data_IF_632749230915
#
_entry.id   IF_632749230915
#
_cell.length_a   1.000
_cell.length_b   1.000
_cell.length_c   1.000
_cell.angle_alpha   90.00
_cell.angle_beta   90.00
_cell.angle_gamma   90.00
#
_symmetry.space_group_name_H-M   'P 1'
#
loop_
_entity.id
_entity.type
_entity.pdbx_description
1 polymer ?
#
# COMPACT_ATOMS: atom_id res chain seq x y z
N UNK A 1 -4.19 8.84 6.94
CA UNK A 1 -4.18 9.57 8.57
C UNK A 1 -3.26 11.64 8.68
N UNK A 2 -1.83 10.80 8.33
CA UNK A 2 -1.34 12.13 8.26
C UNK A 2 -1.82 12.78 6.92
N UNK A 3 -2.09 12.09 6.41
CA UNK A 3 -2.92 13.61 5.28
C UNK A 3 -3.90 14.23 5.65
N UNK A 4 -5.08 13.67 5.98
CA UNK A 4 -5.74 14.24 6.70
C UNK A 4 -5.58 15.46 7.69
N UNK A 5 -4.61 14.87 8.51
CA UNK A 5 -4.34 15.86 9.30
C UNK A 5 -3.69 17.08 8.07
N UNK A 6 -2.57 17.04 7.13
CA UNK A 6 -2.12 18.27 6.36
C UNK A 6 -2.96 18.66 5.87
N UNK A 7 -4.76 18.53 5.14
CA UNK A 7 -5.48 18.89 4.79
C UNK A 7 -6.36 19.53 5.72
N UNK A 8 -6.17 19.31 7.55
CA UNK A 8 -6.95 20.09 8.11
C UNK A 8 -5.56 21.33 8.65
N UNK A 9 -4.59 20.98 8.80
CA UNK A 9 -3.60 21.99 8.89
C UNK A 9 -3.85 22.90 7.45
N UNK A 10 -3.69 22.60 6.21
CA UNK A 10 -3.88 23.66 5.54
C UNK A 10 -4.48 24.69 5.16
N UNK A 11 -5.92 24.11 6.14
CA UNK A 11 -6.99 25.69 6.81
C UNK A 11 -6.82 26.14 7.87
N UNK A 12 -5.97 25.82 8.56
CA UNK A 12 -5.83 26.20 9.95
C UNK A 12 -4.34 27.26 10.15
N UNK A 13 -3.59 26.52 9.78
CA UNK A 13 -1.88 26.83 9.65
C UNK A 13 -1.29 26.61 8.19
N UNK A 14 -1.70 27.10 7.03
CA UNK A 14 -1.27 26.95 5.84
C UNK A 14 0.65 26.03 5.78
N UNK A 15 1.04 27.15 6.22
CA UNK A 15 2.79 27.38 6.56
C UNK A 15 3.29 26.12 7.22
N UNK A 16 2.48 25.14 7.80
CA UNK A 16 2.74 24.54 8.90
C UNK A 16 2.83 23.25 7.95
N UNK A 17 1.42 22.80 6.95
CA UNK A 17 1.19 22.16 6.30
C UNK A 17 2.29 21.51 4.85
N UNK A 18 2.24 20.60 4.96
CA UNK A 18 3.21 19.93 3.46
C UNK A 18 2.45 19.81 2.01
N UNK A 19 0.78 20.44 2.78
CA UNK A 19 -0.13 20.75 1.21
C UNK A 19 -0.17 21.89 0.87
N UNK A 20 -0.82 22.57 -0.83
CA UNK A 20 -0.84 23.77 -0.71
C UNK A 20 -2.24 23.81 -1.61
N UNK A 21 -2.48 24.92 -1.89
CA UNK A 21 -3.92 25.51 -3.00
C UNK A 21 -3.01 25.34 -4.24
N UNK A 22 -3.81 24.16 -5.08
CA UNK A 22 -3.29 25.01 -6.34
C UNK A 22 -3.71 26.28 -7.25
N UNK A 23 -2.68 27.17 -7.67
CA UNK A 23 -2.45 28.38 -7.64
C UNK A 23 -1.39 29.20 -6.91
N UNK A 24 -1.26 28.90 -5.65
CA UNK A 24 -0.32 29.59 -4.81
C UNK A 24 1.29 29.83 -4.73
N UNK A 25 1.86 28.85 -5.94
CA UNK A 25 3.10 28.35 -5.95
C UNK A 25 3.20 28.76 -8.07
N UNK A 26 2.52 29.97 -8.55
CA UNK A 26 2.56 30.29 -9.90
C UNK A 26 2.12 29.57 -10.78
N UNK A 27 1.68 28.34 -10.61
CA UNK A 27 0.44 27.55 -11.92
C UNK A 27 -0.82 28.23 -12.32
N UNK A 28 -0.96 27.76 -13.58
CA UNK A 28 -2.39 27.93 -14.15
C UNK A 28 -3.06 26.56 -13.84
N UNK A 29 -4.19 26.81 -13.36
CA UNK A 29 -5.16 26.11 -12.74
C UNK A 29 -5.96 26.07 -11.67
N UNK A 30 -7.01 27.04 -11.86
CA UNK A 30 -8.31 27.49 -10.39
C UNK A 30 -8.71 25.95 -10.25
N UNK A 31 -8.42 25.38 -9.01
CA UNK A 31 -9.11 24.19 -8.57
C UNK A 31 -8.47 24.35 -7.58
N UNK A 32 -10.21 24.25 -6.74
CA UNK A 32 -10.18 24.26 -4.80
C UNK A 32 -9.40 23.18 -4.14
N UNK A 33 -8.29 22.17 -4.80
CA UNK A 33 -7.92 21.12 -4.60
C UNK A 33 -6.78 21.80 -4.04
N UNK A 34 -6.08 20.52 -3.44
CA UNK A 34 -4.64 21.14 -2.39
C UNK A 34 -3.97 19.92 -3.10
N UNK A 35 -2.34 20.59 -3.43
CA UNK A 35 -1.29 19.44 -3.70
C UNK A 35 -0.42 19.57 -2.73
N UNK A 36 0.75 18.53 -2.81
CA UNK A 36 1.57 18.01 -2.38
C UNK A 36 2.89 19.05 -2.48
N UNK A 37 3.48 19.77 -1.76
CA UNK A 37 4.41 21.13 -2.14
C UNK A 37 5.57 20.22 -3.33
N UNK A 38 6.09 20.98 -3.58
CA UNK A 38 7.45 20.58 -4.08
C UNK A 38 8.68 20.00 -4.13
N UNK A 39 8.49 20.75 -2.68
CA UNK A 39 9.89 20.32 -1.86
C UNK A 39 9.73 18.82 -0.64
N UNK A 40 8.12 18.07 -1.15
CA UNK A 40 7.99 16.87 -0.05
C UNK A 40 7.88 16.32 -1.45
N UNK A 41 8.44 15.10 -0.73
CA UNK A 41 8.16 13.52 -1.41
C UNK A 41 7.76 12.62 -0.32
N UNK A 42 6.80 11.53 -1.18
CA UNK A 42 6.56 10.56 -0.35
C UNK A 42 7.38 9.00 -1.04
N UNK A 43 8.16 8.25 -0.11
CA UNK A 43 9.27 7.42 0.31
C UNK A 43 8.64 5.94 0.69
N UNK A 44 8.21 4.95 0.33
CA UNK A 44 7.75 3.74 0.82
C UNK A 44 8.77 2.45 1.32
N UNK A 45 9.06 2.71 2.04
CA UNK A 45 10.32 1.01 2.76
C UNK A 45 9.17 -0.04 3.13
N UNK A 46 9.60 -1.48 2.10
CA UNK A 46 9.20 -2.36 2.98
C UNK A 46 10.41 -3.15 2.96
N UNK A 47 10.70 -4.06 4.09
CA UNK A 47 11.92 -5.19 4.40
C UNK A 47 11.80 -6.21 3.63
N UNK A 48 10.61 -6.13 2.83
CA UNK A 48 10.91 -7.84 1.84
C UNK A 48 9.90 -7.05 0.68
N UNK A 49 10.24 -7.85 -0.58
CA UNK A 49 9.65 -7.45 -1.75
C UNK A 49 7.86 -7.83 -1.37
N UNK A 50 7.36 -7.45 -1.88
CA UNK A 50 5.82 -6.54 -1.81
C UNK A 50 4.77 -8.11 -1.88
N UNK A 51 4.14 -8.59 -1.39
CA UNK A 51 3.69 -10.34 -1.77
C UNK A 51 2.65 -10.08 -2.86
N UNK A 52 2.81 -10.99 -3.40
CA UNK A 52 1.85 -11.35 -5.06
C UNK A 52 2.90 -11.45 -5.64
N UNK A 53 2.99 -11.22 -7.01
CA UNK A 53 3.82 -10.87 -8.38
C UNK A 53 5.55 -10.27 -7.79
N UNK A 54 5.18 -9.77 -6.90
CA UNK A 54 7.03 -9.07 -6.82
C UNK A 54 7.50 -10.59 -6.17
N UNK A 55 7.63 -11.30 -5.55
CA UNK A 55 7.41 -12.48 -5.20
C UNK A 55 7.98 -13.84 -6.36
N UNK A 56 6.91 -13.91 -7.38
CA UNK A 56 7.24 -14.66 -8.60
C UNK A 56 8.72 -14.56 -9.14
N UNK A 57 9.06 -15.72 -8.57
CA UNK A 57 10.55 -16.03 -9.66
C UNK A 57 10.76 -17.53 -9.65
N UNK A 58 11.25 -17.97 -10.07
CA UNK A 58 12.16 -19.31 -10.05
C UNK A 58 13.63 -18.97 -9.41
N UNK A 59 14.37 -20.52 -8.34
CA UNK A 59 15.76 -20.01 -8.47
C UNK A 59 16.32 -21.80 -9.24
N UNK A 60 17.07 -20.71 -9.90
CA UNK A 60 17.96 -21.87 -10.40
C UNK A 60 17.48 -22.71 -11.88
N UNK A 61 16.62 -21.96 -12.56
CA UNK A 61 16.38 -22.66 -13.59
C UNK A 61 17.05 -21.92 -15.28
N UNK A 62 17.61 -22.76 -15.84
CA UNK A 62 18.20 -22.58 -17.25
C UNK A 62 16.72 -22.66 -18.71
N UNK A 63 15.61 -22.34 -18.21
CA UNK A 63 14.73 -22.96 -19.21
C UNK A 63 13.48 -21.66 -19.47
N UNK A 64 13.10 -20.94 -20.38
CA UNK A 64 12.43 -19.75 -20.87
C UNK A 64 11.11 -19.79 -20.45
N UNK A 65 10.43 -20.69 -19.80
CA UNK A 65 9.45 -21.36 -19.57
C UNK A 65 8.04 -21.16 -18.78
N UNK A 66 8.53 -20.36 -17.77
CA UNK A 66 6.92 -19.65 -16.78
C UNK A 66 7.04 -17.99 -16.76
N UNK A 67 6.77 -17.34 -18.23
CA UNK A 67 6.10 -16.26 -18.64
C UNK A 67 4.81 -16.38 -18.18
N UNK A 68 4.10 -17.99 -18.37
CA UNK A 68 2.55 -17.79 -18.18
C UNK A 68 1.76 -16.93 -17.07
N UNK A 69 2.61 -17.23 -15.65
CA UNK A 69 1.83 -16.06 -14.57
C UNK A 69 2.24 -15.34 -13.91
N UNK A 70 3.42 -15.01 -14.26
CA UNK A 70 4.24 -13.53 -13.82
C UNK A 70 2.58 -12.58 -14.59
N UNK A 71 2.98 -11.28 -13.50
CA UNK A 71 2.31 -10.24 -13.89
C UNK A 71 0.59 -10.46 -14.28
N UNK A 72 0.00 -11.62 -13.65
CA UNK A 72 -0.95 -11.91 -13.09
C UNK A 72 -1.65 -11.30 -11.72
N UNK A 73 -2.75 -10.74 -11.84
CA UNK A 73 -3.36 -10.37 -10.38
C UNK A 73 -3.79 -11.68 -9.46
N UNK A 74 -3.62 -11.47 -8.21
CA UNK A 74 -3.00 -12.50 -7.36
C UNK A 74 -4.04 -12.24 -5.51
N UNK A 75 -4.39 -12.86 -5.41
CA UNK A 75 -5.26 -12.88 -3.93
C UNK A 75 -4.49 -13.29 -2.20
N UNK A 76 -4.37 -12.88 -1.54
CA UNK A 76 -3.93 -13.40 -0.50
C UNK A 76 -4.87 -14.80 0.36
N UNK A 77 -4.32 -15.53 0.82
CA UNK A 77 -4.67 -17.07 1.10
C UNK A 77 -5.20 -16.44 2.34
N UNK A 78 -6.73 -16.78 3.06
CA UNK A 78 -7.15 -16.27 4.34
C UNK A 78 -6.30 -17.35 4.90
N UNK A 79 -5.69 -16.94 6.11
CA UNK A 79 -4.93 -17.37 7.42
C UNK A 79 -3.53 -17.70 7.02
N UNK A 80 -3.42 -17.43 5.94
CA UNK A 80 -2.03 -17.52 5.29
C UNK A 80 -0.89 -16.28 4.74
N UNK A 81 0.27 -16.45 4.85
CA UNK A 81 0.93 -15.33 4.38
C UNK A 81 1.15 -15.20 2.88
N UNK A 82 0.59 -16.50 2.08
CA UNK A 82 1.31 -16.86 0.22
C UNK A 82 0.28 -15.89 -0.50
N UNK A 83 0.01 -16.07 -1.82
CA UNK A 83 -0.88 -15.80 -2.49
C UNK A 83 -1.51 -16.86 -3.50
N UNK A 84 -2.49 -17.04 -4.13
CA UNK A 84 -3.15 -17.68 -4.87
C UNK A 84 -3.11 -17.05 -6.32
N UNK A 85 -2.96 -17.27 -7.61
CA UNK A 85 -3.85 -16.14 -8.62
C UNK A 85 -5.34 -16.22 -8.68
N UNK A 86 -5.73 -15.01 -9.05
CA UNK A 86 -6.75 -14.73 -9.44
C UNK A 86 -6.97 -15.30 -10.43
N UNK A 87 -8.50 -16.18 -11.06
CA UNK A 87 -8.40 -16.52 -12.37
C UNK A 87 -10.04 -15.84 -13.33
N UNK A 88 -10.39 -15.61 -14.18
CA UNK A 88 -11.37 -15.02 -15.10
C UNK A 88 -12.44 -15.01 -14.17
N UNK A 89 -12.74 -16.60 -13.69
CA UNK A 89 -14.08 -17.14 -13.81
C UNK A 89 -14.15 -17.17 -11.77
N UNK A 90 -13.02 -16.08 -11.44
CA UNK A 90 -13.68 -15.75 -9.58
C UNK A 90 -14.61 -15.06 -9.56
N UNK A 91 -15.76 -15.80 -9.36
CA UNK A 91 -17.33 -15.00 -8.84
C UNK A 91 -16.56 -13.49 -8.27
N UNK A 92 -17.65 -12.77 -7.85
CA UNK A 92 -17.71 -11.39 -7.27
C UNK A 92 -18.24 -11.76 -5.90
N UNK A 93 -16.95 -11.44 -5.00
CA UNK A 93 -17.51 -12.06 -3.46
C UNK A 93 -18.86 -10.60 -3.09
N UNK A 94 -19.94 -11.55 -2.52
CA UNK A 94 -20.81 -10.98 -1.73
C UNK A 94 -21.33 -11.47 -0.53
N UNK A 95 -21.70 -10.40 0.24
CA UNK A 95 -22.10 -10.56 1.76
C UNK A 95 -22.46 -12.37 2.30
N UNK A 96 -22.95 -12.55 1.32
CA UNK A 96 -24.03 -13.83 1.44
C UNK A 96 -23.05 -15.02 0.80
N UNK A 97 -22.72 -14.75 0.13
CA UNK A 97 -21.35 -15.68 -0.28
C UNK A 97 -20.13 -16.09 0.98
N UNK A 98 -19.95 -15.05 0.99
CA UNK A 98 -18.82 -14.88 2.33
C UNK A 98 -19.46 -15.76 3.36
N UNK A 99 -20.84 -15.04 3.95
CA UNK A 99 -21.45 -15.95 5.58
C UNK A 99 -21.81 -17.50 5.09
N UNK A 100 -21.64 -18.17 3.69
CA UNK A 100 -21.88 -19.28 3.31
C UNK A 100 -20.54 -20.15 3.09
N UNK A 101 -19.43 -19.65 3.35
CA UNK A 101 -17.92 -19.93 3.43
C UNK A 101 -17.21 -19.67 2.62
N UNK A 102 -17.72 -18.81 1.23
CA UNK A 102 -16.76 -18.15 0.60
C UNK A 102 -15.52 -17.73 1.05
N UNK A 103 -14.11 -17.73 0.75
CA UNK A 103 -13.17 -17.43 0.89
C UNK A 103 -13.25 -16.02 1.02
N UNK A 104 -12.33 -15.19 2.50
CA UNK A 104 -12.23 -13.83 1.48
C UNK A 104 -10.97 -13.76 0.23
N UNK A 105 -11.30 -12.89 -0.39
CA UNK A 105 -10.44 -12.97 -1.14
C UNK A 105 -10.01 -11.31 -1.01
N UNK A 106 -8.77 -10.63 -0.71
CA UNK A 106 -8.01 -9.94 -0.67
C UNK A 106 -6.79 -9.42 -1.71
N UNK A 107 -6.58 -8.14 -2.37
CA UNK A 107 -5.15 -8.18 -3.09
C UNK A 107 -4.43 -8.30 -2.35
N UNK A 108 -3.28 -8.92 -3.25
CA UNK A 108 -1.89 -8.44 -2.97
C UNK A 108 -0.99 -7.46 -3.01
N UNK A 109 -0.02 -7.36 -2.24
CA UNK A 109 0.48 -5.74 -1.75
C UNK A 109 1.37 -5.62 -3.40
N UNK A 110 1.62 -6.16 -3.97
CA UNK A 110 1.96 -6.11 -4.92
C UNK A 110 1.15 -5.24 -6.17
N UNK A 111 -0.16 -5.92 -5.87
CA UNK A 111 -0.95 -5.57 -6.66
C UNK A 111 -2.06 -3.79 -6.10
N UNK A 112 -1.55 -3.94 -5.21
CA UNK A 112 -2.02 -3.05 -4.36
C UNK A 112 -1.32 -1.27 -4.19
N UNK A 113 0.59 -1.67 -4.43
CA UNK A 113 1.54 -0.60 -5.14
C UNK A 113 1.27 -0.33 -6.27
N UNK A 114 0.81 -1.47 -7.09
CA UNK A 114 0.54 -1.49 -8.76
C UNK A 114 -1.04 0.13 -8.95
N UNK A 115 -1.80 -0.30 -8.48
CA UNK A 115 -2.98 0.62 -7.55
C UNK A 115 -2.39 1.69 -7.53
N UNK A 116 -1.63 2.03 -6.01
CA UNK A 116 -0.92 3.78 -6.03
C UNK A 116 -0.45 3.86 -7.66
N UNK A 117 0.03 3.77 -8.00
CA UNK A 117 1.02 3.90 -8.95
C UNK A 117 0.25 4.73 -9.95
N UNK A 118 -0.99 4.53 -9.90
CA UNK A 118 -1.97 4.92 -11.21
C UNK A 118 -3.27 6.03 -10.58
N UNK A 119 -3.51 5.67 -9.71
CA UNK A 119 -4.87 6.09 -8.54
C UNK A 119 -4.25 6.86 -7.48
N UNK A 120 -3.09 6.92 -7.54
CA UNK A 120 -2.59 8.17 -6.03
C UNK A 120 -2.70 7.59 -4.88
N UNK A 121 -2.21 7.71 -3.71
CA UNK A 121 -2.27 6.72 -2.32
C UNK A 121 -3.42 7.47 -1.66
N UNK A 122 -4.04 8.55 -2.01
CA UNK A 122 -5.09 9.69 -1.40
C UNK A 122 -6.39 8.58 -0.80
N UNK A 123 -6.70 7.82 -2.03
CA UNK A 123 -7.70 7.29 -1.81
C UNK A 123 -8.85 8.18 -2.74
N UNK A 124 -10.62 7.57 -2.74
CA UNK A 124 -11.64 8.12 -3.11
C UNK A 124 -11.75 9.34 -2.39
N UNK A 125 -11.84 9.02 -0.91
CA UNK A 125 -12.24 10.35 -0.08
C UNK A 125 -11.70 11.55 -0.02
N UNK A 126 -10.35 11.54 -0.25
CA UNK A 126 -9.33 12.47 0.10
C UNK A 126 -9.31 13.01 -1.42
N UNK A 127 -9.05 12.26 -2.63
CA UNK A 127 -9.61 12.87 -3.85
C UNK A 127 -9.73 13.93 -4.22
N UNK A 128 -11.21 13.94 -3.32
CA UNK A 128 -12.40 15.48 -3.13
C UNK A 128 -11.46 16.32 -2.97
N UNK A 129 -10.60 16.54 -1.91
CA UNK A 129 -9.92 17.32 -1.31
C UNK A 129 -8.32 17.90 -2.13
N UNK A 130 -7.89 16.27 -2.26
CA UNK A 130 -6.28 16.62 -2.89
C UNK A 130 -6.30 16.27 -4.64
N UNK A 131 -5.02 16.67 -5.04
CA UNK A 131 -4.81 16.05 -6.16
C UNK A 131 -4.04 14.84 -6.01
N UNK A 132 -4.04 14.11 -7.02
CA UNK A 132 -3.03 12.28 -6.77
C UNK A 132 -1.71 12.95 -6.27
N UNK A 133 -1.36 11.80 -5.24
CA UNK A 133 -0.54 11.76 -4.46
C UNK A 133 0.60 10.62 -4.88
N UNK A 134 1.70 10.35 -5.82
CA UNK A 134 2.34 9.40 -5.79
C UNK A 134 3.63 9.23 -4.32
N UNK A 135 3.84 8.13 -4.75
CA UNK A 135 5.29 7.50 -4.54
C UNK A 135 6.82 8.12 -5.23
N UNK A 136 7.53 8.93 -4.71
CA UNK A 136 8.86 8.93 -5.16
C UNK A 136 9.91 7.68 -5.46
N UNK A 137 9.79 7.04 -4.07
CA UNK A 137 10.69 5.61 -4.48
C UNK A 137 9.92 4.49 -3.68
N UNK A 138 10.20 3.34 -3.89
CA UNK A 138 10.33 1.85 -3.53
C UNK A 138 11.14 1.53 -3.29
N UNK A 139 11.32 1.47 -1.64
CA UNK A 139 12.89 1.16 -1.52
C UNK A 139 12.48 -0.28 -0.38
N UNK A 140 13.25 -1.30 -0.45
CA UNK A 140 13.36 -2.75 -0.02
C UNK A 140 14.66 -3.02 0.59
N UNK A 141 14.27 -3.45 1.71
CA UNK A 141 15.90 -3.95 2.75
C UNK A 141 16.23 -6.00 2.03
N UNK A 142 15.15 -6.17 2.15
CA UNK A 142 15.61 -7.60 1.17
C UNK A 142 15.35 -8.01 0.21
N UNK A 143 16.27 -7.93 -0.80
CA UNK A 143 16.25 -8.28 -2.35
C UNK A 143 15.97 -9.26 -3.27
N UNK A 144 15.21 -9.19 -3.42
CA UNK A 144 14.88 -10.87 -4.46
C UNK A 144 15.20 -10.63 -5.97
N UNK A 145 14.26 -9.80 -6.53
CA UNK A 145 14.57 -9.52 -8.37
C UNK A 145 14.46 -8.35 -8.14
N UNK A 146 15.38 -7.23 -9.19
CA UNK A 146 14.69 -5.81 -9.14
C UNK A 146 13.19 -5.86 -10.31
N UNK A 147 13.40 -6.73 -11.42
CA UNK A 147 12.82 -7.32 -12.76
C UNK A 147 11.27 -7.41 -12.16
N UNK A 148 11.31 -8.53 -11.00
CA UNK A 148 10.40 -8.96 -10.42
C UNK A 148 9.05 -7.84 -9.60
N UNK A 149 10.06 -7.00 -8.62
CA UNK A 149 9.27 -5.78 -8.31
C UNK A 149 8.96 -4.58 -9.56
N UNK A 150 9.80 -4.28 -10.66
CA UNK A 150 9.58 -3.01 -11.17
C UNK A 150 8.55 -3.40 -11.79
N UNK A 151 8.43 -5.07 -12.66
CA UNK A 151 7.45 -5.50 -13.58
C UNK A 151 5.71 -5.60 -12.15
N UNK A 152 5.84 -6.17 -11.20
CA UNK A 152 4.73 -6.03 -10.26
C UNK A 152 4.18 -4.65 -10.19
N UNK A 153 4.50 -3.72 -9.61
CA UNK A 153 4.63 -3.02 -8.61
C UNK A 153 4.69 -1.33 -9.91
N UNK A 154 5.03 -1.66 -11.50
CA UNK A 154 4.61 -0.30 -12.23
C UNK A 154 4.78 -0.88 -13.57
N UNK A 155 5.67 -1.73 -13.99
CA UNK A 155 6.24 -2.22 -15.23
C UNK A 155 4.55 -2.85 -16.23
N UNK A 156 3.87 -3.49 -15.52
CA UNK A 156 2.60 -3.87 -16.50
C UNK A 156 1.15 -2.95 -16.58
N UNK A 157 1.49 -2.06 -16.23
CA UNK A 157 0.52 -0.59 -16.30
C UNK A 157 1.24 0.60 -17.25
N UNK A 158 2.46 0.69 -17.66
CA UNK A 158 3.36 1.84 -18.38
C UNK A 158 2.79 2.12 -19.56
N UNK A 159 1.73 1.39 -20.14
CA UNK A 159 0.88 1.25 -21.31
C UNK A 159 -0.38 1.72 -21.11
N UNK A 160 -0.78 2.33 -19.67
CA UNK A 160 -1.98 2.34 -19.39
C UNK A 160 -2.54 3.92 -19.26
N UNK A 161 -3.60 4.30 -20.21
CA UNK A 161 -3.96 5.74 -19.97
C UNK A 161 -5.09 5.81 -19.46
N UNK A 162 -5.25 6.73 -18.01
CA UNK A 162 -6.22 6.87 -16.83
C UNK A 162 -7.59 7.45 -18.10
N UNK A 163 -8.69 7.22 -17.68
CA UNK A 163 -9.78 8.21 -17.89
C UNK A 163 -10.10 9.62 -17.67
N UNK A 164 -9.47 9.71 -16.43
CA UNK A 164 -9.68 10.90 -15.63
C UNK A 164 -8.22 11.88 -16.14
N UNK A 165 -8.21 12.56 -16.86
CA UNK A 165 -6.71 13.16 -16.81
C UNK A 165 -6.05 13.64 -16.25
N UNK A 166 -6.83 14.00 -14.27
CA UNK A 166 -6.40 14.08 -13.19
C UNK A 166 -5.36 13.24 -12.54
N UNK A 167 -5.32 12.05 -13.32
CA UNK A 167 -4.41 11.03 -13.12
C UNK A 167 -3.72 9.99 -13.58
N UNK A 168 -2.49 10.19 -13.70
CA UNK A 168 -1.69 9.50 -14.69
C UNK A 168 -0.46 8.18 -14.09
N UNK A 169 -0.22 7.26 -15.02
CA UNK A 169 0.75 6.17 -14.78
C UNK A 169 2.26 7.04 -13.90
N UNK A 170 2.60 6.73 -13.13
CA UNK A 170 3.76 7.52 -12.27
C UNK A 170 4.88 6.44 -13.31
N UNK A 171 5.33 7.46 -13.82
CA UNK A 171 7.10 6.72 -14.61
C UNK A 171 8.01 7.36 -13.61
N UNK A 172 8.16 8.01 -12.63
CA UNK A 172 9.08 8.78 -11.94
C UNK A 172 9.34 7.46 -10.54
N UNK A 173 8.77 6.03 -10.49
CA UNK A 173 9.01 5.63 -9.08
C UNK A 173 10.08 4.94 -9.47
N UNK A 174 11.42 5.51 -8.72
CA UNK A 174 12.09 4.89 -8.38
C UNK A 174 11.95 3.65 -7.13
N UNK A 175 12.66 2.43 -7.93
CA UNK A 175 13.19 1.62 -7.35
C UNK A 175 14.52 1.42 -6.74
N UNK A 176 14.30 0.90 -5.58
CA UNK A 176 15.53 1.67 -4.62
C UNK A 176 15.99 0.37 -3.84
N UNK A 177 17.26 -0.63 -3.27
CA UNK A 177 17.91 -1.50 -2.50
C UNK A 177 18.22 -0.86 -1.55
N UNK A 178 17.84 -1.17 -0.03
CA UNK A 178 18.56 -0.38 1.21
C UNK A 178 19.79 -1.26 1.66
N UNK A 179 20.54 -0.76 2.38
CA UNK A 179 21.63 -1.54 2.41
C UNK A 179 21.81 -1.78 4.13
N UNK A 180 20.38 -1.56 4.99
CA UNK A 180 19.86 -1.85 6.27
C UNK A 180 20.29 -3.29 6.37
N UNK A 181 20.81 -4.29 7.04
CA UNK A 181 20.81 -5.54 7.59
C UNK A 181 19.81 -5.55 8.41
N UNK A 182 18.69 -6.10 8.50
CA UNK A 182 17.96 -6.28 9.42
C UNK A 182 18.37 -7.45 10.31
N UNK A 183 18.65 -7.79 11.98
CA UNK A 183 18.95 -8.27 12.22
C UNK A 183 18.77 -9.85 12.59
N UNK A 184 17.71 -10.22 12.12
CA UNK A 184 17.25 -11.89 11.92
C UNK A 184 17.68 -12.39 10.37
N UNK A 185 18.10 -11.56 9.64
CA UNK A 185 18.67 -12.33 8.28
C UNK A 185 19.69 -13.32 8.06
N UNK A 186 20.31 -13.92 9.52
CA UNK A 186 21.37 -14.77 10.30
C UNK A 186 20.86 -15.75 10.17
N UNK A 187 19.27 -15.85 10.82
CA UNK A 187 18.64 -16.99 11.55
C UNK A 187 18.56 -17.86 10.33
N UNK A 188 18.41 -19.19 10.13
CA UNK A 188 17.80 -20.03 8.97
C UNK A 188 16.41 -20.43 9.49
N UNK A 189 16.07 -20.12 10.61
CA UNK A 189 14.70 -20.02 10.67
C UNK A 189 13.85 -19.61 10.00
N UNK A 190 12.95 -19.74 9.97
CA UNK A 190 11.98 -18.07 9.22
C UNK A 190 10.85 -18.04 11.10
N UNK A 191 11.18 -17.01 11.39
CA UNK A 191 9.80 -17.14 12.46
C UNK A 191 8.77 -17.48 12.54
N UNK A 192 7.79 -18.25 13.10
CA UNK A 192 6.26 -18.03 12.86
C UNK A 192 5.99 -16.19 13.08
N UNK A 193 5.12 -16.16 11.95
CA UNK A 193 4.58 -14.79 11.99
C UNK A 193 4.04 -14.60 13.20
N UNK A 194 3.59 -13.39 13.63
CA UNK A 194 2.79 -12.56 14.64
C UNK A 194 1.51 -12.68 14.22
N UNK A 195 0.40 -12.97 14.79
CA UNK A 195 -0.78 -12.42 14.81
C UNK A 195 -1.22 -11.01 14.70
N UNK A 196 -0.27 -10.31 15.07
CA UNK A 196 -0.17 -9.11 15.48
C UNK A 196 0.72 -7.78 14.71
N UNK A 197 -0.34 -6.88 14.22
CA UNK A 197 0.56 -5.92 13.58
C UNK A 197 0.44 -4.29 14.44
N UNK A 198 1.68 -3.89 14.14
CA UNK A 198 1.61 -2.40 14.70
C UNK A 198 1.60 -1.31 13.48
N UNK A 199 0.80 -0.32 14.15
CA UNK A 199 1.14 1.05 13.00
C UNK A 199 1.24 2.27 13.98
N UNK A 200 1.92 2.93 13.59
CA UNK A 200 1.77 4.22 14.09
C UNK A 200 1.55 5.45 12.94
N UNK A 201 1.66 6.67 13.68
CA UNK A 201 1.56 7.83 12.47
C UNK A 201 2.19 8.74 13.81
N UNK A 202 3.15 10.17 13.10
CA UNK A 202 4.00 11.38 13.19
C UNK A 202 2.70 11.69 13.89
N UNK A 203 1.32 12.16 13.64
CA UNK A 203 0.04 12.61 14.00
C UNK A 203 -0.45 11.94 15.61
N UNK A 204 -0.33 10.53 15.63
CA UNK A 204 -0.37 9.70 16.85
C UNK A 204 0.32 10.08 18.43
N UNK A 205 0.07 10.12 19.31
CA UNK A 205 0.64 9.81 20.80
C UNK A 205 1.47 8.77 21.35
N UNK A 206 0.93 7.61 20.26
CA UNK A 206 2.08 6.01 20.37
C UNK A 206 1.38 4.67 19.06
N UNK A 207 2.37 4.03 19.35
CA UNK A 207 2.12 2.67 18.90
C UNK A 207 0.68 1.92 19.03
N UNK A 208 -0.36 2.13 18.01
CA UNK A 208 -1.54 0.77 18.04
C UNK A 208 -0.93 -0.63 17.15
N UNK A 209 -1.59 -1.61 18.36
CA UNK A 209 -1.18 -2.86 18.19
C UNK A 209 -2.83 -3.46 17.99
N UNK A 210 -3.19 -4.28 16.57
CA UNK A 210 -3.91 -4.94 16.00
C UNK A 210 -4.08 -6.43 15.85
N UNK A 211 -5.00 -6.66 16.03
CA UNK A 211 -5.27 -8.57 15.94
C UNK A 211 -5.21 -8.86 14.70
N UNK A 212 -4.64 -9.40 13.83
CA UNK A 212 -4.56 -9.69 12.03
C UNK A 212 -5.60 -10.35 12.51
N UNK A 213 -5.95 -11.29 12.95
CA UNK A 213 -7.56 -12.60 12.98
C UNK A 213 -8.68 -11.37 12.54
N UNK A 214 -8.95 -10.51 13.93
CA UNK A 214 -10.27 -9.65 14.32
C UNK A 214 -9.98 -8.56 13.41
N UNK A 215 -9.03 -8.00 13.02
CA UNK A 215 -8.80 -6.68 12.65
C UNK A 215 -9.18 -5.70 13.47
N UNK A 216 -9.38 -5.85 14.84
CA UNK A 216 -9.32 -5.11 16.48
C UNK A 216 -8.13 -4.92 17.03
N UNK A 217 -7.91 -3.33 17.39
CA UNK A 217 -7.00 -3.41 17.99
C UNK A 217 -7.36 -3.62 19.91
N UNK A 218 -5.93 -4.20 19.85
CA UNK A 218 -5.58 -5.08 21.26
C UNK A 218 -5.71 -3.64 22.52
N UNK A 219 -6.78 -4.00 23.17
CA UNK A 219 -6.62 -3.15 24.13
C UNK A 219 -5.51 -3.51 25.54
N UNK A 220 -5.18 -2.72 26.07
CA UNK A 220 -4.62 -3.37 27.35
C UNK A 220 -5.10 -3.88 28.22
N UNK A 221 -4.93 -5.12 28.70
CA UNK A 221 -5.88 -5.86 29.88
C UNK A 221 -6.41 -5.33 30.86
N UNK A 222 -5.93 -4.35 31.71
CA UNK A 222 -6.51 -3.67 32.43
C UNK A 222 -7.57 -2.81 32.20
N UNK A 223 -7.80 -2.47 31.03
CA UNK A 223 -9.34 -1.33 30.50
C UNK A 223 -10.57 -2.27 30.78
N UNK A 224 -10.73 -2.96 30.60
CA UNK A 224 -11.83 -3.99 31.45
C UNK A 224 -12.96 -3.79 30.04
N UNK A 225 -12.46 -3.06 28.90
CA UNK A 225 -13.76 -3.04 28.14
C UNK A 225 -13.20 -3.91 26.48
N UNK A 226 -14.44 -4.48 25.95
CA UNK A 226 -14.22 -5.38 24.47
C UNK A 226 -13.22 -4.69 23.45
N UNK A 227 -13.05 -5.49 22.28
CA UNK A 227 -12.40 -5.25 21.40
C UNK A 227 -12.46 -4.40 20.53
N UNK A 228 -11.40 -3.02 20.96
CA UNK A 228 -11.36 -1.44 19.93
C UNK A 228 -11.48 -1.54 18.66
N UNK A 229 -12.09 -0.82 17.89
CA UNK A 229 -11.89 -0.15 16.42
C UNK A 229 -10.52 0.59 16.17
N UNK A 230 -9.79 -0.03 15.65
CA UNK A 230 -8.85 0.32 15.10
C UNK A 230 -8.67 1.70 14.67
N UNK A 231 -8.18 3.31 14.78
CA UNK A 231 -8.17 3.94 13.95
C UNK A 231 -7.60 4.03 12.73
N UNK A 232 -7.29 2.95 12.40
CA UNK A 232 -7.07 2.55 10.65
C UNK A 232 -8.08 1.92 10.19
N UNK A 233 -9.14 1.61 10.85
CA UNK A 233 -10.58 1.30 10.00
C UNK A 233 -11.30 1.97 9.19
N UNK A 234 -12.02 1.58 8.91
CA UNK A 234 -12.60 2.69 7.50
C UNK A 234 -13.94 3.99 8.41
N UNK A 235 -14.39 3.49 9.66
CA UNK A 235 -15.26 3.96 10.25
C UNK A 235 -15.05 5.55 10.95
N UNK A 236 -13.24 5.08 10.88
CA UNK A 236 -12.19 6.68 11.71
C UNK A 236 -11.58 7.32 10.54
N UNK A 237 -11.81 6.61 9.09
CA UNK A 237 -10.86 7.51 7.98
C UNK A 237 -12.27 8.68 7.78
#
# INVERSE_FOLDING_TARGET
RWLYTQVQLAQSAPDKSALVRSGEEGEEGGGGKLRLRKRFSIHLFISTAPCGDGRVYQFGGKKKQDYKNVGRLRHKIEDGEGTVLGEKEDERLSIDSFMLGQRLRTMSCSDKVLKWNVMGLQGSLLSHFVHPIYLSSLTLAHFTRESCVARACFGRVQGFVPSDPEYAVNSSLALRSSTFVLPNTMARARPKSSSVSANWNATDGGVELIDTKTGRALQSKDAGQGAATSRLAKVFM
#
